data_IF_477406508040
#
_entry.id   IF_477406508040
#
_cell.length_a   1.000
_cell.length_b   1.000
_cell.length_c   1.000
_cell.angle_alpha   90.00
_cell.angle_beta   90.00
_cell.angle_gamma   90.00
#
_symmetry.space_group_name_H-M   'P 1'
#
loop_
_entity.id
_entity.type
_entity.pdbx_description
1 polymer ?
#
# COMPACT_ATOMS: atom_id res chain seq x y z
N UNK A 1 11.76 -3.89 22.04
CA UNK A 1 11.18 -4.15 21.27
C UNK A 1 10.21 -3.16 20.57
N UNK A 2 11.17 -2.65 19.48
CA UNK A 2 10.21 -1.33 19.07
C UNK A 2 8.70 -1.49 18.56
N UNK A 3 8.02 -0.26 18.94
CA UNK A 3 6.81 -0.05 18.58
C UNK A 3 6.03 0.10 17.39
N UNK A 4 5.56 -0.55 16.66
CA UNK A 4 5.33 0.07 15.16
C UNK A 4 3.89 0.68 15.25
N UNK A 5 3.78 1.80 14.36
CA UNK A 5 2.08 2.42 14.22
C UNK A 5 1.31 1.42 13.68
N UNK A 6 -0.05 2.04 14.23
CA UNK A 6 -1.39 1.35 13.35
C UNK A 6 -0.93 1.11 12.07
N UNK A 7 -0.35 2.59 11.18
CA UNK A 7 0.05 2.79 9.52
C UNK A 7 0.65 1.94 9.30
N UNK A 8 1.72 1.45 9.93
CA UNK A 8 2.82 0.24 9.45
C UNK A 8 2.58 -0.83 9.96
N UNK A 9 2.14 -1.78 10.59
CA UNK A 9 1.07 -2.59 10.84
C UNK A 9 0.11 -3.10 9.95
N UNK A 10 -0.48 -2.16 9.38
CA UNK A 10 -1.61 -2.47 8.52
C UNK A 10 -0.81 -2.36 7.06
N UNK A 11 0.22 -1.55 6.80
CA UNK A 11 0.57 -1.76 5.26
C UNK A 11 1.67 -2.93 5.34
N UNK A 12 1.94 -3.56 6.55
CA UNK A 12 3.32 -4.58 6.39
C UNK A 12 2.20 -5.62 6.35
N UNK A 13 0.76 -6.01 7.03
CA UNK A 13 0.12 -7.00 7.38
C UNK A 13 -1.14 -7.27 6.42
N UNK A 14 -1.21 -6.08 5.64
CA UNK A 14 -1.96 -6.24 4.65
C UNK A 14 -3.52 -6.15 5.43
N UNK A 15 -3.22 -5.30 6.13
CA UNK A 15 -4.94 -6.09 7.43
C UNK A 15 -5.91 -5.05 7.22
N UNK A 16 -5.90 -3.93 6.14
CA UNK A 16 -7.08 -3.18 5.74
C UNK A 16 -7.29 -3.69 4.61
N UNK A 17 -8.38 -4.30 4.39
CA UNK A 17 -9.45 -4.73 3.17
C UNK A 17 -10.10 -3.41 2.96
N UNK A 18 -9.67 -2.33 2.51
CA UNK A 18 -9.95 -1.07 2.18
C UNK A 18 -10.32 -1.43 0.48
N UNK A 19 -11.55 -2.17 0.36
CA UNK A 19 -11.53 -2.05 -1.08
C UNK A 19 -11.49 -0.70 -1.31
N UNK A 20 -10.64 -0.62 -1.97
CA UNK A 20 -10.41 1.08 -2.64
C UNK A 20 -11.75 1.58 -3.96
N UNK A 21 -12.32 0.61 -4.55
CA UNK A 21 -13.37 0.55 -5.07
C UNK A 21 -14.78 1.00 -4.31
N UNK A 22 -15.24 1.93 -4.84
CA UNK A 22 -16.76 2.30 -4.53
C UNK A 22 -17.64 1.27 -5.72
N UNK A 23 -18.73 0.80 -4.93
CA UNK A 23 -19.77 0.07 -6.19
C UNK A 23 -18.89 -1.24 -6.70
N UNK A 24 -18.17 -1.93 -5.95
CA UNK A 24 -17.65 -3.48 -6.74
C UNK A 24 -18.70 -4.77 -7.25
N UNK A 25 -20.13 -4.84 -6.21
CA UNK A 25 -20.99 -5.33 -5.67
C UNK A 25 -22.41 -5.40 -6.45
N UNK A 26 -21.99 -4.05 -7.51
CA UNK A 26 -22.93 -3.71 -8.36
C UNK A 26 -24.57 -3.64 -8.04
N UNK A 27 -24.91 -3.68 -6.69
CA UNK A 27 -26.20 -3.73 -5.82
C UNK A 27 -27.36 -2.55 -6.28
N UNK A 28 -27.31 -2.02 -7.47
CA UNK A 28 -28.32 -0.99 -7.84
C UNK A 28 -28.04 -0.03 -8.55
N UNK A 29 -26.88 0.04 -9.41
CA UNK A 29 -26.06 1.00 -10.79
C UNK A 29 -25.06 0.25 -11.16
N UNK A 30 -24.22 0.45 -12.38
CA UNK A 30 -22.93 0.66 -12.41
C UNK A 30 -22.59 1.71 -11.88
N UNK A 31 -22.91 3.31 -11.08
CA UNK A 31 -22.64 3.93 -10.62
C UNK A 31 -20.70 4.05 -10.02
N UNK A 32 -19.90 4.81 -10.54
CA UNK A 32 -18.53 4.81 -10.16
C UNK A 32 -18.16 4.18 -11.69
N UNK A 33 -18.72 3.52 -12.06
CA UNK A 33 -18.28 2.94 -13.85
C UNK A 33 -18.80 3.50 -14.75
N UNK A 34 -18.17 3.34 -15.82
CA UNK A 34 -18.77 4.12 -16.89
C UNK A 34 -18.65 3.08 -18.42
N UNK A 35 -19.71 2.63 -19.36
CA UNK A 35 -19.24 2.19 -20.60
C UNK A 35 -18.74 2.62 -21.36
N UNK A 36 -18.28 2.35 -22.31
CA UNK A 36 -18.03 2.33 -23.43
C UNK A 36 -18.78 1.96 -24.62
N UNK A 37 -18.99 0.48 -24.26
CA UNK A 37 -19.84 -0.11 -25.35
C UNK A 37 -20.18 -1.28 -24.37
N UNK A 38 -21.63 -1.63 -23.97
CA UNK A 38 -21.98 -2.83 -24.09
C UNK A 38 -21.64 -3.52 -22.38
N UNK A 39 -21.22 -2.55 -21.19
CA UNK A 39 -21.45 -3.08 -20.14
C UNK A 39 -22.62 -1.89 -19.59
N UNK A 40 -23.44 -2.77 -18.79
CA UNK A 40 -24.69 -2.42 -17.69
C UNK A 40 -24.69 -3.51 -16.96
N UNK A 41 -25.51 -2.97 -16.10
CA UNK A 41 -25.43 -3.54 -14.87
C UNK A 41 -26.55 -4.63 -15.00
N UNK A 42 -26.56 -5.53 -14.75
CA UNK A 42 -28.28 -6.83 -14.42
C UNK A 42 -28.53 -6.89 -12.71
N UNK A 43 -30.12 -6.08 -12.85
CA UNK A 43 -30.63 -6.15 -11.84
C UNK A 43 -30.88 -7.80 -10.93
N UNK A 44 -30.33 -7.93 -9.91
CA UNK A 44 -30.46 -9.33 -9.32
C UNK A 44 -32.00 -9.88 -9.30
N UNK A 45 -32.26 -11.01 -9.90
CA UNK A 45 -33.45 -11.70 -9.40
C UNK A 45 -32.81 -13.37 -9.45
N UNK A 46 -31.61 -13.41 -10.03
CA UNK A 46 -31.24 -15.26 -9.92
C UNK A 46 -29.83 -15.22 -10.42
N UNK A 47 -28.98 -15.39 -9.59
CA UNK A 47 -27.61 -15.43 -10.40
C UNK A 47 -26.32 -14.86 -10.31
N UNK A 48 -26.71 -13.88 -9.58
CA UNK A 48 -24.78 -12.64 -8.92
C UNK A 48 -24.46 -13.83 -7.91
N UNK A 49 -23.26 -13.72 -7.71
CA UNK A 49 -22.71 -14.35 -6.55
C UNK A 49 -22.80 -13.52 -4.80
N UNK A 50 -22.99 -12.32 -5.00
CA UNK A 50 -23.36 -11.62 -4.03
C UNK A 50 -24.79 -11.46 -3.03
N UNK A 51 -25.56 -11.73 -4.51
CA UNK A 51 -26.93 -11.64 -4.54
C UNK A 51 -27.54 -10.26 -4.15
N UNK A 52 -26.71 -9.23 -4.71
CA UNK A 52 -27.07 -7.94 -4.74
C UNK A 52 -27.41 -7.68 -6.31
N UNK A 53 -26.24 -7.94 -7.01
CA UNK A 53 -26.23 -7.83 -8.79
C UNK A 53 -24.95 -8.08 -8.69
N UNK A 54 -24.81 -7.93 -10.60
CA UNK A 54 -24.03 -7.90 -10.85
C UNK A 54 -23.13 -7.00 -12.71
N UNK A 55 -21.84 -6.97 -13.04
CA UNK A 55 -21.90 -6.13 -14.38
C UNK A 55 -21.67 -7.45 -15.32
N UNK A 56 -22.47 -6.53 -16.55
CA UNK A 56 -22.78 -7.55 -17.84
C UNK A 56 -21.93 -6.90 -18.71
N UNK A 57 -21.02 -7.76 -19.38
CA UNK A 57 -20.17 -7.13 -20.42
C UNK A 57 -20.63 -7.66 -21.83
N UNK A 58 -21.44 -7.22 -22.56
CA UNK A 58 -22.40 -7.72 -24.00
C UNK A 58 -21.62 -7.13 -24.70
N UNK A 59 -21.01 -8.06 -25.81
CA UNK A 59 -20.39 -7.08 -27.03
C UNK A 59 -21.61 -7.30 -28.25
N UNK A 60 -21.60 -6.47 -29.08
CA UNK A 60 -22.66 -5.42 -30.16
C UNK A 60 -21.92 -5.49 -30.97
N UNK A 61 -20.76 -6.59 -31.50
CA UNK A 61 -20.12 -6.47 -32.99
C UNK A 61 -19.14 -5.27 -32.51
N UNK A 62 -18.74 -4.82 -31.74
CA UNK A 62 -17.22 -4.62 -31.10
C UNK A 62 -17.33 -4.82 -29.79
N UNK A 63 -16.12 -5.16 -28.95
CA UNK A 63 -15.58 -5.10 -27.82
C UNK A 63 -16.70 -4.59 -26.75
N UNK A 64 -16.64 -4.98 -25.69
CA UNK A 64 -17.70 -4.63 -24.27
C UNK A 64 -17.03 -4.21 -23.28
N UNK A 65 -16.84 -2.73 -22.99
CA UNK A 65 -15.69 -2.64 -22.12
C UNK A 65 -16.24 -1.26 -20.68
N UNK A 66 -15.92 -1.64 -19.49
CA UNK A 66 -16.61 -0.96 -18.36
C UNK A 66 -15.29 -0.94 -18.09
N UNK A 67 -15.45 0.39 -17.64
CA UNK A 67 -14.10 1.60 -17.23
C UNK A 67 -14.57 2.00 -15.43
N UNK A 68 -13.75 1.92 -14.95
CA UNK A 68 -14.01 2.56 -13.60
C UNK A 68 -13.84 4.06 -13.41
N UNK A 69 -14.51 5.11 -13.47
CA UNK A 69 -15.23 6.14 -13.89
C UNK A 69 -13.83 7.01 -13.43
N UNK A 70 -13.80 7.01 -12.19
CA UNK A 70 -12.82 7.95 -10.77
C UNK A 70 -11.66 7.11 -11.22
N UNK A 71 -10.63 8.15 -11.67
CA UNK A 71 -9.17 7.54 -11.49
C UNK A 71 -9.03 7.18 -10.07
N UNK A 72 -8.15 5.96 -9.85
CA UNK A 72 -7.88 5.55 -8.55
C UNK A 72 -6.74 6.05 -7.75
N UNK A 73 -6.33 6.90 -6.90
CA UNK A 73 -5.75 7.33 -6.49
C UNK A 73 -4.64 6.21 -5.51
N UNK A 74 -3.97 5.65 -6.29
CA UNK A 74 -2.80 4.90 -6.20
C UNK A 74 -1.59 5.43 -6.54
N UNK A 75 -0.38 4.84 -4.67
CA UNK A 75 0.89 5.36 -4.60
C UNK A 75 1.52 3.98 -5.76
N UNK A 76 2.49 5.00 -6.21
CA UNK A 76 3.77 4.46 -7.63
C UNK A 76 4.72 3.56 -6.35
N UNK A 77 5.04 2.63 -6.44
CA UNK A 77 5.78 1.13 -6.25
C UNK A 77 5.27 0.79 -5.32
N UNK A 78 4.28 0.64 -5.29
CA UNK A 78 3.18 0.05 -4.09
C UNK A 78 2.92 -1.46 -4.95
N UNK A 79 2.84 -2.40 -4.20
CA UNK A 79 1.37 -3.71 -4.16
C UNK A 79 0.39 -3.16 -4.43
N UNK A 80 -0.30 -4.01 -5.26
CA UNK A 80 -2.13 -4.05 -5.14
C UNK A 80 -2.51 -5.13 -5.08
N UNK A 81 -3.48 -6.07 -5.20
CA UNK A 81 -4.09 -7.11 -5.19
C UNK A 81 -5.72 -6.80 -5.63
N UNK A 82 -5.87 -7.21 -7.21
CA UNK A 82 -7.30 -6.64 -7.39
C UNK A 82 -7.63 -8.31 -7.20
N UNK A 83 -9.28 -8.38 -6.77
CA UNK A 83 -9.72 -9.84 -6.89
C UNK A 83 -11.10 -9.70 -7.16
N UNK A 84 -12.18 -10.14 -7.97
CA UNK A 84 -13.44 -10.20 -8.56
C UNK A 84 -13.99 -11.59 -8.97
N UNK A 85 -15.32 -11.79 -9.11
CA UNK A 85 -15.55 -13.01 -9.24
C UNK A 85 -16.16 -12.76 -10.79
N UNK A 86 -15.49 -14.17 -11.65
CA UNK A 86 -16.10 -13.76 -13.24
C UNK A 86 -17.48 -15.35 -13.18
N UNK A 87 -18.36 -15.14 -14.33
CA UNK A 87 -18.94 -16.09 -14.81
C UNK A 87 -18.94 -15.87 -15.98
N UNK A 88 -18.73 -17.03 -16.64
CA UNK A 88 -19.15 -16.60 -18.55
C UNK A 88 -20.27 -18.12 -18.54
N UNK A 89 -21.50 -17.05 -19.51
CA UNK A 89 -22.28 -18.81 -19.08
C UNK A 89 -22.50 -19.31 -20.42
N UNK A 90 -23.37 -20.63 -20.40
CA UNK A 90 -23.00 -21.56 -21.02
C UNK A 90 -23.88 -21.24 -22.32
N UNK A 91 -24.53 -20.09 -22.59
CA UNK A 91 -25.12 -19.66 -23.60
C UNK A 91 -24.99 -18.82 -24.17
N UNK A 92 -24.29 -18.11 -25.64
CA UNK A 92 -23.78 -16.86 -25.55
C UNK A 92 -22.62 -16.30 -25.04
N UNK A 93 -21.70 -17.15 -24.30
CA UNK A 93 -20.42 -17.04 -23.13
C UNK A 93 -19.45 -16.50 -24.47
N UNK A 94 -18.43 -16.16 -24.14
CA UNK A 94 -17.20 -15.58 -24.40
C UNK A 94 -16.31 -17.02 -25.09
N UNK A 95 -15.29 -16.46 -25.83
CA UNK A 95 -14.71 -17.66 -26.51
C UNK A 95 -13.34 -17.22 -26.15
N UNK A 96 -12.29 -16.05 -25.63
CA UNK A 96 -11.80 -15.39 -26.05
C UNK A 96 -11.24 -15.22 -24.62
N UNK A 97 -11.87 -14.54 -23.55
CA UNK A 97 -12.34 -14.80 -21.96
C UNK A 97 -12.20 -13.82 -21.97
N UNK A 98 -12.08 -12.74 -20.91
CA UNK A 98 -12.21 -11.73 -20.11
C UNK A 98 -11.13 -11.16 -19.39
N UNK A 99 -10.91 -9.76 -19.98
CA UNK A 99 -10.06 -8.94 -19.72
C UNK A 99 -9.89 -8.09 -18.57
N UNK A 100 -9.06 -8.23 -17.40
CA UNK A 100 -8.88 -6.99 -16.68
C UNK A 100 -7.47 -6.52 -16.94
N UNK A 101 -7.63 -5.41 -17.54
CA UNK A 101 -6.40 -4.24 -17.87
C UNK A 101 -6.88 -2.90 -16.13
N UNK A 102 -5.73 -2.65 -16.36
CA UNK A 102 -4.95 -2.01 -15.40
C UNK A 102 -4.31 -0.62 -16.33
N UNK A 103 -4.61 0.07 -16.04
CA UNK A 103 -3.65 1.23 -17.00
C UNK A 103 -4.01 3.21 -16.20
N UNK A 104 -3.27 3.52 -17.40
CA UNK A 104 -3.12 5.09 -17.07
C UNK A 104 -4.26 6.04 -17.75
N UNK A 105 -4.01 7.16 -18.24
CA UNK A 105 -4.56 8.25 -19.03
C UNK A 105 -3.86 7.58 -20.59
N UNK A 106 -2.69 7.34 -20.70
CA UNK A 106 -1.98 7.17 -22.22
C UNK A 106 -2.44 5.92 -22.48
N UNK A 107 -2.13 4.57 -21.73
CA UNK A 107 -2.87 3.29 -22.56
C UNK A 107 -3.91 2.75 -21.14
N UNK A 108 -5.04 1.89 -21.69
CA UNK A 108 -5.92 0.87 -20.43
C UNK A 108 -5.04 0.26 -19.89
N UNK A 109 -4.08 -0.64 -20.44
CA UNK A 109 -2.71 -1.91 -20.05
C UNK A 109 -1.67 -1.51 -19.66
N UNK A 110 -1.51 -0.21 -19.67
CA UNK A 110 -0.12 0.10 -19.54
C UNK A 110 0.53 0.15 -18.37
N UNK A 111 0.25 -0.44 -17.45
CA UNK A 111 0.57 -1.27 -16.08
C UNK A 111 0.37 -2.65 -15.87
N UNK A 112 -0.71 -3.61 -16.05
CA UNK A 112 -1.35 -4.74 -16.10
C UNK A 112 -2.07 -4.94 -17.47
N UNK A 113 -2.29 -6.30 -17.92
CA UNK A 113 -3.44 -6.68 -18.57
C UNK A 113 -3.50 -7.86 -17.65
N UNK A 114 -4.62 -8.75 -17.30
CA UNK A 114 -4.53 -10.13 -17.42
C UNK A 114 -6.22 -10.88 -17.78
N UNK A 115 -6.12 -11.73 -19.08
CA UNK A 115 -6.89 -12.62 -19.77
C UNK A 115 -7.14 -13.68 -18.29
N UNK A 116 -8.95 -14.27 -18.62
CA UNK A 116 -9.05 -15.17 -17.42
C UNK A 116 -10.36 -15.88 -18.31
N UNK A 117 -10.23 -16.89 -18.23
CA UNK A 117 -11.18 -18.32 -18.82
C UNK A 117 -11.76 -18.94 -17.49
N UNK A 118 -13.22 -18.66 -17.08
CA UNK A 118 -13.59 -19.64 -15.84
C UNK A 118 -12.96 -21.06 -16.13
N UNK A 119 -12.98 -22.11 -15.72
CA UNK A 119 -12.70 -23.50 -15.75
C UNK A 119 -14.02 -24.48 -16.32
N UNK A 120 -15.14 -23.34 -16.36
CA UNK A 120 -16.46 -24.22 -16.41
C UNK A 120 -17.47 -23.25 -16.83
N UNK A 121 -18.08 -23.11 -17.54
CA UNK A 121 -19.51 -22.41 -18.02
C UNK A 121 -20.07 -22.40 -17.12
N UNK A 122 -21.10 -21.32 -17.00
CA UNK A 122 -21.95 -21.05 -15.65
C UNK A 122 -21.66 -21.63 -14.20
N UNK A 123 -20.39 -21.48 -14.27
CA UNK A 123 -20.29 -21.31 -12.84
C UNK A 123 -18.94 -19.90 -12.51
N UNK A 124 -19.47 -19.80 -11.37
CA UNK A 124 -18.97 -18.07 -11.06
C UNK A 124 -17.24 -18.63 -10.49
N UNK A 125 -16.02 -18.03 -10.79
CA UNK A 125 -15.01 -18.31 -10.30
C UNK A 125 -14.05 -17.25 -9.50
N UNK A 126 -13.48 -17.04 -8.88
CA UNK A 126 -12.83 -16.21 -8.15
C UNK A 126 -11.36 -16.08 -8.89
N UNK A 127 -11.04 -14.25 -8.79
CA UNK A 127 -9.80 -14.73 -9.90
C UNK A 127 -9.32 -13.33 -9.21
N UNK A 128 -7.76 -13.30 -9.09
CA UNK A 128 -6.62 -12.73 -7.89
C UNK A 128 -5.58 -12.26 -8.67
N UNK A 129 -5.07 -11.19 -8.91
CA UNK A 129 -4.12 -10.94 -9.53
C UNK A 129 -3.51 -9.64 -8.42
N UNK A 130 -2.30 -9.78 -8.51
CA UNK A 130 -1.50 -8.71 -7.92
C UNK A 130 -0.59 -8.22 -9.20
N UNK A 131 -0.79 -6.61 -9.15
CA UNK A 131 0.15 -5.90 -9.70
C UNK A 131 1.05 -4.28 -9.13
N UNK A 132 2.27 -4.35 -9.55
CA UNK A 132 3.22 -2.72 -8.73
C UNK A 132 2.64 -1.89 -9.88
N UNK A 133 1.98 -0.71 -9.36
CA UNK A 133 2.10 0.58 -9.50
C UNK A 133 3.56 1.56 -10.57
N UNK A 134 3.61 2.06 -10.91
CA UNK A 134 5.28 2.66 -11.50
C UNK A 134 5.51 3.98 -10.88
N UNK A 135 6.68 3.73 -10.32
CA UNK A 135 6.79 5.14 -9.54
C UNK A 135 6.17 6.52 -9.50
N UNK A 136 5.93 7.11 -10.95
CA UNK A 136 5.67 8.38 -11.04
C UNK A 136 4.22 8.16 -11.60
N UNK A 137 3.13 6.81 -11.28
CA UNK A 137 2.09 7.13 -11.89
C UNK A 137 0.98 6.86 -10.11
N UNK A 138 0.41 8.01 -9.84
CA UNK A 138 -0.44 8.42 -8.78
C UNK A 138 -2.06 8.63 -9.53
N UNK A 139 -2.47 7.99 -10.83
CA UNK A 139 -3.91 7.87 -11.62
C UNK A 139 -4.08 6.54 -12.18
N UNK A 140 -4.33 5.86 -11.65
CA UNK A 140 -5.04 4.74 -12.33
C UNK A 140 -5.97 4.07 -12.31
N UNK A 141 -6.87 3.33 -13.61
CA UNK A 141 -7.67 2.88 -14.42
C UNK A 141 -7.95 1.72 -14.58
N UNK A 142 -8.85 1.03 -13.81
CA UNK A 142 -9.49 -0.49 -13.82
C UNK A 142 -10.42 -0.84 -15.20
N UNK A 143 -10.39 -1.44 -15.77
CA UNK A 143 -11.23 -1.75 -16.78
C UNK A 143 -11.22 -2.88 -16.99
N UNK A 144 -12.74 -3.60 -17.09
CA UNK A 144 -13.13 -5.01 -17.37
C UNK A 144 -13.47 -5.05 -19.02
N UNK A 145 -12.94 -6.10 -20.43
CA UNK A 145 -13.13 -5.54 -21.24
C UNK A 145 -13.93 -7.52 -21.79
N UNK A 146 -14.46 -7.87 -22.52
CA UNK A 146 -15.14 -8.55 -23.30
C UNK A 146 -14.56 -8.12 -24.36
N UNK A 147 -13.49 -8.74 -25.26
CA UNK A 147 -12.54 -8.31 -26.39
C UNK A 147 -13.26 -9.66 -27.88
N UNK A 148 -14.24 -10.44 -26.92
CA UNK A 148 -15.10 -11.20 -28.13
C UNK A 148 -15.99 -10.31 -29.04
N UNK A 149 -15.36 -10.22 -30.06
CA UNK A 149 -16.28 -9.06 -30.88
C UNK A 149 -17.57 -9.68 -31.45
N UNK A 150 -17.52 -10.68 -31.59
CA UNK A 150 -18.88 -11.75 -32.03
C UNK A 150 -20.09 -11.00 -31.07
N UNK A 151 -20.64 -10.54 -32.38
CA UNK A 151 -22.47 -10.08 -31.36
C UNK A 151 -22.85 -11.06 -30.46
N UNK A 152 -23.04 -10.24 -29.66
CA UNK A 152 -24.33 -11.11 -28.44
C UNK A 152 -23.24 -11.88 -27.70
N UNK A 153 -21.99 -11.60 -27.47
CA UNK A 153 -21.10 -12.60 -26.38
C UNK A 153 -21.30 -11.88 -25.01
N UNK A 154 -21.35 -12.81 -23.97
CA UNK A 154 -21.70 -12.33 -22.99
C UNK A 154 -20.67 -12.85 -21.96
N UNK A 155 -20.31 -12.01 -21.03
CA UNK A 155 -19.32 -12.09 -19.41
C UNK A 155 -20.13 -11.94 -18.44
N UNK A 156 -20.03 -12.30 -17.31
CA UNK A 156 -20.29 -11.04 -15.79
C UNK A 156 -19.33 -11.48 -14.79
N UNK A 157 -19.26 -9.87 -14.22
CA UNK A 157 -18.19 -9.83 -13.43
C UNK A 157 -19.28 -9.44 -12.05
N UNK A 158 -18.72 -9.56 -10.93
CA UNK A 158 -19.05 -9.10 -9.50
C UNK A 158 -18.12 -9.24 -8.49
N UNK A 159 -18.72 -8.56 -7.48
CA UNK A 159 -17.82 -8.42 -6.14
C UNK A 159 -16.35 -8.09 -6.60
N UNK A 160 -16.01 -6.42 -6.87
CA UNK A 160 -14.98 -6.41 -7.40
C UNK A 160 -14.22 -5.59 -6.35
N UNK A 161 -13.03 -6.18 -6.10
CA UNK A 161 -12.29 -5.42 -5.16
C UNK A 161 -10.84 -5.38 -5.32
N UNK A 162 -10.40 -3.96 -4.69
CA UNK A 162 -8.49 -3.41 -4.82
C UNK A 162 -8.59 -3.33 -3.56
N UNK A 163 -7.40 -3.98 -3.01
CA UNK A 163 -6.91 -3.77 -1.87
C UNK A 163 -5.43 -3.60 -1.96
N UNK A 164 -5.16 -2.59 -0.61
CA UNK A 164 -3.56 -2.98 -0.66
C UNK A 164 -3.05 -4.17 -0.62
N UNK A 165 -1.95 -4.32 -1.62
CA UNK A 165 -0.75 -5.82 -0.85
C UNK A 165 -0.23 -5.68 0.23
N UNK A 166 0.21 -6.56 1.25
CA UNK A 166 1.45 -6.51 1.83
C UNK A 166 2.34 -5.76 1.39
N UNK A 167 2.72 -4.52 1.80
CA UNK A 167 4.15 -4.12 1.39
C UNK A 167 5.59 -4.86 2.27
N UNK A 168 6.58 -4.55 1.46
CA UNK A 168 7.79 -5.08 2.25
C UNK A 168 8.24 -3.69 3.66
N UNK A 169 8.76 -4.35 4.07
CA UNK A 169 9.33 -3.35 4.79
C UNK A 169 9.80 -2.21 4.38
N UNK A 170 11.13 -2.33 3.48
CA UNK A 170 12.16 -1.55 2.48
C UNK A 170 11.01 -0.77 1.71
N UNK A 171 9.89 -1.37 1.14
CA UNK A 171 8.25 -0.27 0.07
C UNK A 171 8.01 0.13 1.01
N UNK A 172 7.89 0.29 2.75
CA UNK A 172 7.00 1.05 3.36
C UNK A 172 7.69 1.94 4.13
N UNK A 173 9.01 2.30 4.23
CA UNK A 173 9.70 2.98 4.24
C UNK A 173 11.31 3.29 3.81
N UNK A 174 10.76 3.21 2.36
CA UNK A 174 11.77 3.78 1.11
C UNK A 174 11.75 5.37 1.27
N UNK A 175 13.28 6.00 1.53
CA UNK A 175 12.98 7.21 1.71
C UNK A 175 13.04 8.43 3.43
N UNK A 176 12.97 6.49 3.82
CA UNK A 176 12.85 6.77 5.43
C UNK A 176 14.12 7.50 6.48
N UNK A 177 13.44 8.53 7.35
CA UNK A 177 14.86 8.88 8.12
C UNK A 177 14.61 8.62 9.39
N UNK A 178 15.53 8.73 10.16
CA UNK A 178 16.08 8.18 11.92
C UNK A 178 15.96 9.19 12.71
N UNK A 179 14.41 9.89 13.53
CA UNK A 179 14.53 11.30 14.25
C UNK A 179 14.31 10.89 15.56
N UNK A 180 15.76 11.85 16.39
CA UNK A 180 16.01 11.04 17.87
C UNK A 180 15.62 12.14 18.50
N UNK A 181 14.98 11.76 19.40
CA UNK A 181 14.58 12.75 20.84
C UNK A 181 14.72 12.57 22.21
N UNK A 182 14.61 13.49 22.98
CA UNK A 182 14.83 13.70 24.07
C UNK A 182 13.67 13.33 25.10
N UNK A 183 13.30 12.76 26.24
CA UNK A 183 12.22 13.24 27.25
C UNK A 183 11.70 11.70 27.38
N UNK A 184 10.34 11.44 27.62
CA UNK A 184 9.77 10.09 27.82
C UNK A 184 8.94 10.21 26.46
N UNK A 185 9.87 8.73 25.76
CA UNK A 185 8.86 7.92 25.01
C UNK A 185 7.41 7.96 25.14
N UNK A 186 6.33 8.20 24.26
CA UNK A 186 5.10 8.27 23.93
C UNK A 186 4.73 6.78 24.17
N UNK A 187 3.75 6.08 24.70
CA UNK A 187 3.54 4.99 24.91
C UNK A 187 2.93 3.76 23.26
N UNK A 188 2.91 5.32 22.34
CA UNK A 188 2.52 4.33 21.07
C UNK A 188 3.34 5.31 20.01
N UNK A 189 3.53 4.58 19.21
CA UNK A 189 4.09 5.18 17.46
C UNK A 189 3.46 6.15 17.12
N UNK A 190 1.90 5.73 17.28
CA UNK A 190 1.16 7.04 16.90
C UNK A 190 1.17 8.60 17.34
N UNK A 191 1.05 8.21 18.46
CA UNK A 191 1.17 9.41 19.43
C UNK A 191 1.91 10.79 19.11
N UNK A 192 1.33 12.02 19.09
CA UNK A 192 2.14 13.12 19.14
C UNK A 192 3.45 13.08 19.64
N UNK A 193 4.38 13.99 18.47
CA UNK A 193 5.53 14.00 19.16
C UNK A 193 6.07 16.21 19.36
N UNK A 194 6.49 16.71 20.12
CA UNK A 194 6.38 18.28 19.72
C UNK A 194 5.75 18.91 20.81
N UNK A 195 4.82 18.37 21.65
CA UNK A 195 4.01 19.29 22.62
C UNK A 195 5.47 20.02 23.27
N UNK A 196 5.38 20.94 23.33
CA UNK A 196 6.69 21.76 24.07
C UNK A 196 6.89 21.31 25.44
N UNK A 197 6.54 20.18 26.24
CA UNK A 197 6.59 19.73 27.29
C UNK A 197 7.42 18.44 27.76
N UNK A 198 6.75 17.72 26.46
CA UNK A 198 7.29 16.09 26.40
C UNK A 198 8.53 15.65 26.02
N UNK A 199 9.32 16.12 24.41
CA UNK A 199 10.05 15.71 23.78
C UNK A 199 10.47 16.77 22.58
N UNK A 200 12.09 17.01 22.45
CA UNK A 200 12.81 17.61 21.42
C UNK A 200 13.08 17.22 20.63
N UNK A 201 13.33 17.05 19.28
CA UNK A 201 14.09 16.73 18.27
C UNK A 201 15.28 17.33 18.89
N UNK A 202 16.35 16.15 18.98
CA UNK A 202 17.81 16.49 18.95
C UNK A 202 18.68 16.15 17.54
N UNK A 203 17.86 15.04 16.94
CA UNK A 203 19.16 14.72 15.53
C UNK A 203 17.68 14.05 14.68
N UNK A 204 18.31 14.49 13.22
CA UNK A 204 17.65 13.43 12.06
C UNK A 204 18.93 13.16 11.09
N UNK A 205 19.36 11.42 11.62
CA UNK A 205 19.63 10.91 10.98
C UNK A 205 19.41 10.19 9.44
N UNK A 206 20.49 10.73 8.47
CA UNK A 206 20.28 10.05 7.04
C UNK A 206 21.14 9.48 6.62
N UNK A 207 20.95 9.26 5.27
CA UNK A 207 22.35 7.97 4.41
C UNK A 207 22.95 9.45 4.34
N UNK A 208 24.49 8.99 5.34
CA UNK A 208 25.77 9.75 4.54
C UNK A 208 25.42 11.27 5.60
N UNK A 209 24.39 11.55 6.58
CA UNK A 209 23.58 13.09 7.16
C UNK A 209 23.28 13.94 5.86
N UNK A 210 23.48 13.40 4.71
CA UNK A 210 22.18 13.95 3.39
C UNK A 210 20.83 14.31 3.31
N UNK A 211 20.72 15.70 3.42
CA UNK A 211 19.38 15.73 3.59
C UNK A 211 18.26 14.93 2.75
N UNK A 212 16.86 14.48 2.79
CA UNK A 212 16.09 13.24 1.94
C UNK A 212 17.15 11.97 1.59
N UNK A 213 18.15 12.01 2.05
CA UNK A 213 18.54 10.55 1.89
C UNK A 213 18.17 9.69 2.55
N UNK A 214 17.18 8.68 2.19
CA UNK A 214 16.51 7.77 2.86
C UNK A 214 18.05 6.49 3.18
N UNK A 215 17.01 5.55 4.53
CA UNK A 215 18.49 5.12 5.23
C UNK A 215 17.78 3.52 4.38
N UNK A 216 18.74 3.15 4.24
CA UNK A 216 19.00 1.23 3.53
C UNK A 216 18.72 0.15 4.79
N UNK A 217 18.04 -0.57 5.33
CA UNK A 217 18.19 -1.99 5.74
C UNK A 217 18.98 -3.02 5.05
N UNK A 218 19.44 -3.83 5.88
CA UNK A 218 20.47 -5.02 5.15
C UNK A 218 18.75 -6.03 5.36
N UNK A 219 19.47 -7.13 4.79
CA UNK A 219 18.79 -8.47 4.66
C UNK A 219 18.22 -9.02 5.34
N UNK A 220 16.89 -8.90 6.38
CA UNK A 220 16.44 -9.69 7.03
C UNK A 220 16.64 -11.36 7.45
N UNK A 221 17.87 -11.31 8.82
CA UNK A 221 17.32 -12.93 8.96
C UNK A 221 16.84 -12.68 10.88
N UNK A 222 16.36 -14.22 11.02
CA UNK A 222 15.90 -14.54 11.97
C UNK A 222 14.84 -13.23 12.84
N UNK A 223 14.17 -12.64 11.80
CA UNK A 223 13.41 -11.81 11.90
C UNK A 223 13.56 -10.28 12.55
N UNK A 224 14.96 -10.33 12.15
CA UNK A 224 15.55 -9.25 12.28
C UNK A 224 16.24 -8.19 11.00
N UNK A 225 15.81 -6.88 10.87
CA UNK A 225 16.15 -6.22 10.01
C UNK A 225 17.53 -5.13 10.70
N UNK A 226 18.90 -5.07 9.88
CA UNK A 226 20.19 -4.33 10.38
C UNK A 226 20.00 -3.18 9.81
N UNK A 227 20.46 -2.34 10.40
CA UNK A 227 21.70 -1.84 9.56
C UNK A 227 22.71 -2.04 8.56
N UNK A 228 22.70 -1.86 7.33
CA UNK A 228 23.53 -2.32 6.86
C UNK A 228 25.45 -1.66 7.20
N UNK A 229 26.33 -2.83 7.18
CA UNK A 229 27.66 -2.22 6.88
C UNK A 229 28.14 -1.18 6.59
N UNK A 230 27.90 -1.54 5.27
CA UNK A 230 28.58 -0.65 4.25
C UNK A 230 27.82 0.78 3.96
N UNK A 231 26.72 1.09 4.89
CA UNK A 231 26.53 2.58 4.99
C UNK A 231 26.78 3.10 6.32
N UNK A 232 27.22 4.52 6.00
CA UNK A 232 27.45 5.65 7.54
C UNK A 232 25.88 6.12 7.28
N UNK A 233 24.79 5.93 9.19
CA UNK A 233 23.99 6.50 9.20
C UNK A 233 24.33 7.53 10.60
N UNK A 234 24.35 9.20 9.55
CA UNK A 234 24.56 10.08 10.53
C UNK A 234 23.69 11.18 10.59
N UNK A 235 24.17 12.31 11.67
CA UNK A 235 23.33 13.40 11.37
C UNK A 235 24.05 14.29 12.42
N UNK A 236 23.40 16.13 11.73
CA UNK A 236 24.14 16.97 12.91
C UNK A 236 23.16 17.51 13.56
N UNK A 237 23.19 17.30 15.29
CA UNK A 237 22.49 17.91 16.50
C UNK A 237 21.90 19.32 16.37
N UNK A 238 20.48 19.27 16.37
CA UNK A 238 19.86 20.58 16.29
C UNK A 238 19.53 21.22 17.59
N UNK A 239 19.99 20.07 18.60
CA UNK A 239 19.46 20.62 20.30
C UNK A 239 20.61 19.43 21.35
N UNK A 240 20.49 19.71 21.89
CA UNK A 240 21.49 19.78 23.00
C UNK A 240 21.18 18.95 24.16
N UNK A 241 20.82 17.52 24.38
CA UNK A 241 20.42 16.84 25.36
C UNK A 241 20.53 15.38 25.80
N UNK A 242 19.94 14.55 26.43
CA UNK A 242 19.83 13.41 26.47
C UNK A 242 19.40 11.99 25.47
N UNK A 243 19.28 11.70 24.27
CA UNK A 243 18.81 10.83 23.45
C UNK A 243 18.11 9.89 24.67
N UNK A 244 16.54 9.56 24.43
CA UNK A 244 16.15 8.42 24.85
C UNK A 244 14.97 7.49 23.96
N UNK A 245 15.10 8.12 22.79
CA UNK A 245 13.92 7.25 21.76
C UNK A 245 14.47 7.86 20.56
N UNK A 246 13.84 7.13 19.27
CA UNK A 246 13.58 7.34 18.45
C UNK A 246 12.60 7.05 17.57
N UNK A 247 12.39 7.63 16.38
CA UNK A 247 11.38 7.36 15.10
C UNK A 247 11.73 6.91 14.16
N UNK A 248 11.74 5.68 12.97
CA UNK A 248 11.89 5.83 11.74
C UNK A 248 10.76 6.54 11.13
N UNK A 249 10.72 7.51 10.43
CA UNK A 249 9.25 7.66 9.48
C UNK A 249 9.95 8.41 8.52
N UNK A 250 8.95 8.56 7.27
CA UNK A 250 9.39 9.33 6.28
C UNK A 250 9.74 11.52 6.67
N UNK A 251 10.28 11.80 5.69
CA UNK A 251 11.41 13.40 6.24
C UNK A 251 10.22 14.33 6.47
N UNK A 252 8.61 13.97 5.40
CA UNK A 252 7.89 14.91 5.93
C UNK A 252 6.94 14.60 7.03
N UNK A 253 6.63 13.57 7.59
CA UNK A 253 6.00 13.33 8.68
C UNK A 253 6.00 14.38 9.69
N UNK A 254 4.57 14.96 9.93
CA UNK A 254 4.22 16.15 10.55
C UNK A 254 4.73 15.86 12.53
N UNK A 255 4.79 14.74 12.50
CA UNK A 255 4.69 14.08 13.83
C UNK A 255 3.62 14.02 14.86
N UNK A 256 2.17 14.55 14.35
CA UNK A 256 1.39 14.60 14.97
C UNK A 256 0.54 13.28 15.56
N UNK A 257 -0.58 13.10 16.03
CA UNK A 257 -1.31 12.30 16.34
C UNK A 257 -1.96 11.44 15.29
N UNK A 258 -1.65 10.15 14.55
CA UNK A 258 -2.02 9.15 13.74
C UNK A 258 -2.94 8.22 13.74
N UNK A 259 -3.26 8.07 15.45
CA UNK A 259 -3.90 6.78 15.51
C UNK A 259 -5.17 6.32 14.85
N UNK A 260 -6.27 7.83 14.55
CA UNK A 260 -7.20 8.11 14.10
C UNK A 260 -7.06 7.80 12.43
N UNK A 261 -6.34 8.70 11.45
CA UNK A 261 -6.29 8.61 10.14
C UNK A 261 -5.15 7.71 9.99
N UNK A 262 -3.88 7.13 10.14
CA UNK A 262 -3.40 5.73 9.89
C UNK A 262 -2.63 6.46 8.55
N UNK A 263 -2.09 7.13 8.26
CA UNK A 263 -1.51 7.63 7.21
C UNK A 263 0.15 7.60 6.91
N UNK A 264 0.61 7.99 8.28
CA UNK A 264 1.85 7.35 8.47
C UNK A 264 2.72 6.41 9.35
N UNK A 265 3.64 5.74 8.67
CA UNK A 265 3.75 4.38 8.98
C UNK A 265 5.13 5.16 9.75
N UNK A 266 5.27 4.61 11.16
CA UNK A 266 6.39 5.12 11.67
C UNK A 266 6.42 3.52 13.30
N UNK A 267 8.15 3.76 12.99
CA UNK A 267 8.56 2.40 14.21
C UNK A 267 9.17 3.58 14.96
N UNK A 268 8.77 2.88 16.15
CA UNK A 268 9.17 3.75 17.06
C UNK A 268 11.02 3.22 18.53
N UNK A 269 11.22 3.49 18.53
CA UNK A 269 12.85 2.76 18.92
C UNK A 269 13.19 3.32 20.25
N UNK A 270 13.98 2.51 21.29
CA UNK A 270 14.50 2.81 22.41
C UNK A 270 15.51 3.44 22.34
N UNK A 271 16.72 4.14 22.65
CA UNK A 271 17.93 4.58 22.66
C UNK A 271 18.70 4.57 23.64
N UNK A 272 20.10 3.93 23.63
CA UNK A 272 21.02 3.66 24.50
C UNK A 272 22.52 3.32 23.74
N UNK A 273 23.32 3.24 25.10
CA UNK A 273 24.36 2.39 24.49
C UNK A 273 24.76 1.12 24.56
N UNK A 274 23.83 0.37 25.26
CA UNK A 274 23.44 -0.97 25.08
C UNK A 274 22.19 -1.50 25.48
N UNK A 275 21.63 -2.76 24.93
CA UNK A 275 20.62 -3.62 25.65
C UNK A 275 19.30 -2.82 24.75
N UNK A 276 19.64 -1.82 23.98
CA UNK A 276 18.61 -1.17 23.42
C UNK A 276 18.19 -1.25 21.88
N UNK A 277 17.28 -0.59 21.30
CA UNK A 277 16.91 -1.12 20.35
C UNK A 277 18.06 -0.32 18.81
N UNK A 278 18.11 0.85 19.18
CA UNK A 278 19.62 1.85 18.41
C UNK A 278 20.45 1.78 19.48
N UNK A 279 21.70 1.60 19.18
CA UNK A 279 22.95 2.09 20.07
C UNK A 279 23.59 2.98 19.54
N UNK A 280 23.81 3.89 20.53
CA UNK A 280 25.05 5.14 20.23
C UNK A 280 26.35 5.19 20.88
N UNK A 281 27.21 5.75 20.24
CA UNK A 281 28.37 5.98 21.56
C UNK A 281 28.30 6.87 22.59
N UNK A 282 27.48 7.82 22.39
CA UNK A 282 26.69 8.24 23.42
C UNK A 282 25.01 8.63 23.55
N UNK A 283 24.46 9.01 24.16
CA UNK A 283 23.44 9.39 24.26
C UNK A 283 23.27 10.88 25.06
N UNK A 284 24.80 11.52 25.35
CA UNK A 284 24.42 13.46 25.90
C UNK A 284 24.74 13.60 24.21
N UNK A 285 23.93 14.37 23.71
CA UNK A 285 23.76 14.93 22.43
C UNK A 285 23.90 16.47 22.54
N UNK A 286 25.36 16.98 21.53
CA UNK A 286 25.33 18.54 21.88
C UNK A 286 24.59 19.12 20.59
N UNK A 287 24.21 20.23 20.52
CA UNK A 287 23.96 20.91 18.96
C UNK A 287 25.04 21.18 18.30
N UNK A 288 25.12 20.91 17.21
CA UNK A 288 26.06 21.29 15.86
C UNK A 288 26.99 19.83 15.73
N UNK A 289 27.08 19.15 16.48
CA UNK A 289 28.04 17.96 16.45
C UNK A 289 27.19 16.46 15.98
N UNK A 290 28.21 16.09 14.93
CA UNK A 290 27.90 15.21 14.32
C UNK A 290 27.41 13.77 15.35
N UNK A 291 26.50 13.25 14.75
CA UNK A 291 26.51 11.64 15.78
C UNK A 291 26.03 10.71 14.68
N UNK A 292 26.90 9.52 14.91
CA UNK A 292 26.79 8.70 13.48
C UNK A 292 25.99 7.27 14.73
N UNK A 293 25.02 6.38 13.63
CA UNK A 293 24.66 5.35 14.54
C UNK A 293 25.56 4.04 14.37
N UNK A 294 26.30 3.48 15.08
CA UNK A 294 26.85 1.94 15.41
C UNK A 294 25.61 1.00 14.92
N UNK A 295 25.22 0.81 15.58
CA UNK A 295 24.16 -0.61 15.37
C UNK A 295 22.90 0.09 15.01
N UNK A 296 21.81 -0.75 14.48
CA UNK A 296 20.09 -0.20 14.70
C UNK A 296 19.56 -1.52 14.03
N UNK A 297 18.86 -2.05 15.06
CA UNK A 297 18.06 -3.41 14.75
C UNK A 297 16.89 -3.36 14.91
N UNK A 298 16.02 -3.56 13.95
CA UNK A 298 14.60 -3.85 14.07
C UNK A 298 14.23 -5.42 14.30
N UNK A 299 13.71 -5.40 15.66
CA UNK A 299 13.17 -7.22 15.84
C UNK A 299 11.65 -6.83 15.66
N UNK A 300 11.30 -7.04 14.69
CA UNK A 300 9.72 -7.70 14.19
C UNK A 300 9.45 -8.45 15.12
N UNK A 301 8.21 -7.98 15.71
CA UNK A 301 7.38 -8.94 16.57
C UNK A 301 7.31 -10.77 16.10
N UNK A 302 7.69 -11.50 17.27
CA UNK A 302 7.38 -13.46 16.89
C UNK A 302 6.14 -13.23 16.68
N UNK A 303 5.24 -14.05 15.71
CA UNK A 303 3.74 -14.51 15.96
C UNK A 303 3.64 -14.87 17.64
#
# INVERSE_FOLDING_TARGET
>A
MPKLSLAARNKLLGGQILNLLSNGTFASAITGWTSTVGFAQASAVTGAKGSTGYATLTSSGSAAEGRYTAALTLNGKRKYDISYWLQVPATLGVTTGIQCLIGTTAGASDIALHTYMPSALATWERVSHEFIVPADTSSVYLTFKNSDVTNTKVAYVDEVCLNISTGSFDEIFEGAVLKIYDGTAPSTADAAIGSVTANNLLITISREGITNAGLHFGDAAAGILTKPIWETWKGTAVNSSTATFARLCLPDDPGTDDASAQAHPRVQFTVGTSGTDIILSQTSITSGADTTIQTASITMPGS
#
